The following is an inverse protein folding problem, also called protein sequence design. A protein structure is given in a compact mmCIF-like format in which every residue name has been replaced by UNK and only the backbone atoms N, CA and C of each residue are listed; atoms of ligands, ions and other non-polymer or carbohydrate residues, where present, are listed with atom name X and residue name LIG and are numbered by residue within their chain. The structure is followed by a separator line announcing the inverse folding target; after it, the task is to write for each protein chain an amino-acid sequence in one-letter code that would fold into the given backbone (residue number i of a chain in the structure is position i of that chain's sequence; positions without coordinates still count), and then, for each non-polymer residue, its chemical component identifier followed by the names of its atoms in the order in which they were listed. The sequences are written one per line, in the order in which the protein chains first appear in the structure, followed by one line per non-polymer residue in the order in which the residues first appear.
data_IF_362326648298
#
_entry.id   IF_362326648298
#
_cell.length_a   1.000
_cell.length_b   1.000
_cell.length_c   1.000
_cell.angle_alpha   90.00
_cell.angle_beta   90.00
_cell.angle_gamma   90.00
#
_symmetry.space_group_name_H-M   'P 1'
#
loop_
_entity.id
_entity.type
_entity.pdbx_description
1 polymer ?
#
# COMPACT_ATOMS: atom_id res chain seq x y z
N UNK A 1 -0.87 -6.69 22.65
CA UNK A 1 0.50 -6.18 22.16
C UNK A 1 -0.17 -5.81 20.79
N UNK A 2 -0.24 -4.31 20.46
CA UNK A 2 -0.65 -3.50 19.72
C UNK A 2 0.61 -4.00 18.69
N UNK A 3 0.80 -3.53 17.08
CA UNK A 3 1.65 -3.58 16.22
C UNK A 3 0.88 -2.52 15.12
N UNK A 4 2.12 -1.42 14.89
CA UNK A 4 1.59 0.00 14.10
C UNK A 4 1.86 0.00 12.41
N UNK A 5 0.44 -0.53 11.59
CA UNK A 5 0.96 -0.58 10.32
C UNK A 5 1.16 0.84 9.88
N UNK A 6 2.29 1.80 9.68
CA UNK A 6 2.55 2.90 9.02
C UNK A 6 2.30 2.65 7.66
N UNK A 7 1.27 2.97 7.03
CA UNK A 7 0.25 3.40 5.98
C UNK A 7 0.36 4.32 5.38
N UNK A 8 1.74 4.57 4.96
CA UNK A 8 2.12 6.26 4.31
C UNK A 8 1.15 6.78 2.94
N UNK A 9 0.01 7.03 2.68
CA UNK A 9 -0.45 7.39 2.20
C UNK A 9 0.31 8.88 1.44
N UNK A 10 1.43 8.20 0.38
CA UNK A 10 1.93 9.09 -0.70
C UNK A 10 1.27 9.31 -1.72
N UNK A 11 0.76 10.45 -1.95
CA UNK A 11 0.31 10.36 -3.68
C UNK A 11 1.40 10.17 -4.55
N UNK A 12 1.64 9.14 -5.19
CA UNK A 12 2.38 8.90 -6.49
C UNK A 12 1.30 9.05 -7.64
N UNK A 13 1.40 9.37 -8.72
CA UNK A 13 0.51 10.45 -9.71
C UNK A 13 1.42 9.74 -10.94
N UNK A 14 0.61 8.75 -11.86
CA UNK A 14 0.58 8.84 -13.45
C UNK A 14 -0.48 7.72 -13.81
N UNK A 15 -0.78 8.19 -15.36
CA UNK A 15 -1.59 8.01 -16.31
C UNK A 15 -3.12 6.72 -15.88
N UNK A 16 -4.18 6.93 -16.00
CA UNK A 16 -5.07 6.47 -17.12
C UNK A 16 -6.41 6.30 -16.78
N UNK A 17 -7.24 7.46 -16.95
CA UNK A 17 -9.07 7.42 -16.73
C UNK A 17 -9.46 7.05 -17.90
N UNK A 18 -9.47 5.44 -17.44
CA UNK A 18 -10.96 5.03 -18.61
C UNK A 18 -12.16 5.62 -17.43
N UNK A 19 -13.13 5.61 -17.83
CA UNK A 19 -14.46 6.06 -17.28
C UNK A 19 -14.98 4.63 -17.73
N UNK A 20 -15.43 3.95 -17.00
CA UNK A 20 -16.81 2.53 -16.61
C UNK A 20 -15.99 2.63 -15.32
N UNK A 21 -16.75 2.16 -14.20
CA UNK A 21 -17.20 1.97 -12.97
C UNK A 21 -15.58 2.02 -12.05
N UNK A 22 -16.32 3.19 -10.72
CA UNK A 22 -15.08 2.17 -9.70
C UNK A 22 -14.14 1.86 -9.78
N UNK A 23 -13.18 2.42 -10.34
CA UNK A 23 -11.86 1.28 -11.01
C UNK A 23 -11.26 1.12 -8.73
N UNK A 24 -10.76 -0.23 -9.16
CA UNK A 24 -10.63 -0.94 -7.65
C UNK A 24 -9.40 -0.05 -7.23
N UNK A 25 -9.69 0.82 -5.98
CA UNK A 25 -7.74 1.44 -5.58
C UNK A 25 -6.99 -0.24 -5.28
N UNK A 26 -5.54 0.50 -5.71
CA UNK A 26 -4.63 -0.35 -5.45
C UNK A 26 -3.87 -0.21 -4.02
N UNK A 27 -3.31 -1.12 -3.18
CA UNK A 27 -2.55 -0.53 -2.60
C UNK A 27 -1.15 -1.11 -2.69
N UNK A 28 0.00 -0.26 -2.41
CA UNK A 28 1.20 -0.87 -2.78
C UNK A 28 1.74 -0.97 -1.12
N UNK A 29 2.50 -2.42 -1.10
CA UNK A 29 3.30 -2.70 0.17
C UNK A 29 4.55 -2.04 -0.55
N UNK A 30 5.01 -1.61 0.57
CA UNK A 30 6.70 -1.22 0.64
C UNK A 30 7.03 -0.85 2.16
N UNK A 31 8.25 -1.92 2.07
CA UNK A 31 9.03 -1.86 3.41
C UNK A 31 9.90 -0.56 3.05
N UNK A 32 9.57 0.43 4.24
CA UNK A 32 10.06 1.25 4.48
C UNK A 32 10.60 1.99 5.74
N UNK A 33 11.31 3.11 5.94
CA UNK A 33 11.56 3.28 7.93
C UNK A 33 9.96 3.15 8.27
N UNK A 34 10.21 3.43 9.07
CA UNK A 34 8.54 3.42 10.96
C UNK A 34 8.80 4.59 10.67
N UNK A 35 7.88 5.34 11.31
CA UNK A 35 7.86 7.25 11.85
C UNK A 35 8.11 6.43 13.39
N UNK A 36 8.10 5.74 13.78
CA UNK A 36 7.48 5.20 15.16
C UNK A 36 9.07 3.95 15.97
N UNK A 37 9.82 3.61 15.07
CA UNK A 37 10.47 2.66 15.14
C UNK A 37 10.11 1.29 15.31
N UNK A 38 8.67 1.04 15.09
CA UNK A 38 7.32 -0.05 15.51
C UNK A 38 7.46 -1.12 14.54
N UNK A 39 8.03 -2.01 14.41
CA UNK A 39 7.98 -3.42 13.77
C UNK A 39 6.78 -3.86 13.15
N UNK A 40 6.18 -4.59 12.51
CA UNK A 40 5.18 -5.06 12.48
C UNK A 40 5.36 -6.98 12.91
N UNK A 41 6.60 -7.10 12.54
CA UNK A 41 7.25 -8.64 13.01
C UNK A 41 8.16 -9.12 11.97
N UNK A 42 8.14 -10.67 11.72
CA UNK A 42 9.03 -11.51 11.22
C UNK A 42 8.13 -11.87 10.14
N UNK A 43 8.77 -11.57 8.96
CA UNK A 43 7.79 -11.56 7.64
C UNK A 43 7.37 -12.52 7.66
N UNK A 44 7.45 -13.80 8.14
CA UNK A 44 6.70 -14.67 7.84
C UNK A 44 5.36 -15.05 8.27
N UNK A 45 5.08 -14.10 9.86
CA UNK A 45 4.28 -14.14 10.46
C UNK A 45 3.63 -13.02 9.72
N UNK A 46 4.06 -12.28 8.92
CA UNK A 46 3.31 -10.77 8.56
C UNK A 46 2.38 -11.34 7.28
N UNK A 47 3.16 -12.52 6.16
CA UNK A 47 2.50 -12.92 5.28
C UNK A 47 1.16 -14.06 5.72
N UNK A 48 1.83 -14.48 6.91
CA UNK A 48 0.91 -15.38 7.48
C UNK A 48 -0.37 -14.79 8.33
N UNK A 49 -0.38 -13.74 8.50
CA UNK A 49 -1.46 -12.52 9.17
C UNK A 49 -2.24 -11.97 7.67
N UNK A 50 -1.87 -11.82 6.82
CA UNK A 50 -2.02 -11.08 5.03
C UNK A 50 -2.54 -11.99 4.52
N UNK A 51 -2.38 -13.01 4.79
CA UNK A 51 -3.11 -14.52 3.45
C UNK A 51 -4.23 -14.65 4.56
N UNK A 52 -4.20 -14.50 6.16
CA UNK A 52 -5.43 -15.14 6.91
C UNK A 52 -6.69 -13.97 6.53
N UNK A 53 -6.10 -12.46 6.16
CA UNK A 53 -7.26 -11.28 6.33
C UNK A 53 -7.70 -11.58 5.05
N UNK A 54 -6.93 -11.78 3.73
CA UNK A 54 -6.80 -11.56 2.35
C UNK A 54 -6.95 -13.14 2.01
N UNK A 55 -8.10 -14.22 2.29
CA UNK A 55 -8.30 -15.13 1.74
C UNK A 55 -8.34 -15.57 -0.27
N UNK A 56 -7.08 -15.64 -0.61
CA UNK A 56 -7.04 -15.41 -1.88
C UNK A 56 -5.99 -15.13 -2.50
N UNK A 57 -5.49 -13.98 -1.59
CA UNK A 57 -4.23 -13.46 -1.98
C UNK A 57 -3.07 -14.04 -2.44
N UNK A 58 -2.26 -14.38 -3.65
CA UNK A 58 -1.20 -14.81 -4.11
C UNK A 58 0.03 -14.11 -3.65
N UNK A 59 1.12 -14.69 -3.51
CA UNK A 59 2.50 -14.29 -3.08
C UNK A 59 3.53 -15.08 -3.38
N UNK A 60 4.13 -14.49 -4.52
CA UNK A 60 5.06 -14.78 -4.91
C UNK A 60 6.58 -14.04 -5.47
N UNK A 61 7.43 -15.03 -5.79
CA UNK A 61 8.85 -14.77 -5.96
C UNK A 61 8.76 -14.34 -7.74
N UNK A 62 8.82 -13.16 -7.71
CA UNK A 62 8.70 -12.21 -9.11
C UNK A 62 10.43 -13.02 -9.78
N UNK A 63 9.96 -13.27 -11.35
CA UNK A 63 11.84 -13.33 -11.84
C UNK A 63 12.56 -12.50 -11.52
N UNK A 64 13.96 -12.99 -11.57
CA UNK A 64 15.31 -12.06 -11.62
C UNK A 64 14.93 -10.72 -12.27
N UNK A 65 15.25 -10.00 -12.17
CA UNK A 65 15.80 -9.32 -13.69
C UNK A 65 16.73 -9.64 -14.52
N UNK A 66 16.15 -9.49 -15.79
CA UNK A 66 17.75 -10.04 -16.29
C UNK A 66 18.64 -8.84 -16.47
N UNK A 67 20.09 -9.35 -16.10
CA UNK A 67 21.29 -8.31 -15.89
C UNK A 67 22.02 -7.46 -16.92
N UNK A 68 21.18 -8.31 -18.29
CA UNK A 68 21.40 -6.91 -19.14
C UNK A 68 20.61 -5.68 -18.93
N UNK A 69 19.10 -6.11 -18.47
CA UNK A 69 18.60 -4.98 -18.26
C UNK A 69 18.56 -4.02 -17.24
N UNK A 70 19.20 -4.46 -16.11
CA UNK A 70 20.10 -4.02 -14.45
C UNK A 70 21.34 -3.11 -14.93
N UNK A 71 21.75 -3.59 -15.78
CA UNK A 71 22.75 -2.97 -16.93
C UNK A 71 23.18 -1.30 -17.39
N UNK A 72 21.84 -1.09 -17.62
CA UNK A 72 21.21 0.15 -18.19
C UNK A 72 20.83 1.34 -17.20
N UNK A 73 20.95 0.49 -16.23
CA UNK A 73 20.30 1.51 -14.90
C UNK A 73 21.28 2.34 -14.28
N UNK A 74 21.22 3.27 -13.47
CA UNK A 74 22.09 3.75 -12.22
C UNK A 74 22.10 2.80 -11.19
N UNK A 75 23.16 2.81 -10.68
CA UNK A 75 23.88 1.82 -9.35
C UNK A 75 22.39 1.86 -8.30
N UNK A 76 22.18 2.87 -7.98
CA UNK A 76 21.48 3.01 -6.79
C UNK A 76 19.96 2.28 -7.05
N UNK A 77 19.21 2.30 -8.49
CA UNK A 77 18.07 1.99 -9.22
C UNK A 77 18.14 0.26 -9.13
N UNK A 78 19.35 0.08 -9.59
CA UNK A 78 20.27 -1.46 -9.66
C UNK A 78 20.09 -2.37 -8.35
N UNK A 79 20.90 -1.38 -7.43
CA UNK A 79 20.93 -2.43 -5.94
C UNK A 79 19.16 -2.27 -5.49
N UNK A 80 18.34 -1.34 -5.97
CA UNK A 80 17.03 -1.33 -5.36
C UNK A 80 16.17 -2.97 -6.09
N UNK A 81 16.55 -2.75 -7.45
CA UNK A 81 15.47 -3.87 -8.11
C UNK A 81 15.74 -4.98 -8.10
N UNK A 82 17.52 -5.25 -7.53
CA UNK A 82 18.61 -6.73 -7.83
C UNK A 82 18.00 -7.70 -6.06
N UNK A 83 17.27 -6.40 -5.25
CA UNK A 83 16.79 -6.63 -4.05
C UNK A 83 15.61 -8.37 -4.18
N UNK A 84 15.78 -9.04 -3.37
CA UNK A 84 14.85 -10.22 -3.53
C UNK A 84 13.63 -9.72 -2.81
N UNK A 85 12.75 -9.57 -3.43
CA UNK A 85 11.54 -9.08 -3.05
C UNK A 85 9.99 -10.15 -3.23
N UNK A 86 9.16 -10.12 -2.36
CA UNK A 86 7.52 -10.81 -2.94
C UNK A 86 6.85 -9.78 -3.28
N UNK A 87 6.29 -10.47 -4.53
CA UNK A 87 5.15 -9.74 -5.44
C UNK A 87 3.75 -10.44 -5.05
N UNK A 88 2.82 -9.93 -4.27
CA UNK A 88 1.32 -10.47 -3.92
C UNK A 88 0.61 -9.84 -4.86
N UNK A 89 -0.72 -10.27 -5.44
CA UNK A 89 -1.70 -9.79 -5.86
C UNK A 89 -3.19 -10.20 -4.58
N UNK A 90 -4.06 -9.40 -4.89
CA UNK A 90 -5.47 -9.74 -4.34
C UNK A 90 -6.13 -9.06 -5.52
N UNK A 91 -7.05 -9.62 -5.94
CA UNK A 91 -7.98 -8.78 -6.80
C UNK A 91 -9.47 -8.92 -5.85
N UNK A 92 -10.19 -7.98 -5.61
CA UNK A 92 -11.46 -7.90 -5.52
C UNK A 92 -12.27 -6.81 -6.01
N UNK A 93 -13.64 -7.26 -6.54
CA UNK A 93 -14.62 -6.93 -7.15
C UNK A 93 -14.36 -5.19 -6.99
N UNK A 94 -14.00 -4.70 -6.04
CA UNK A 94 -14.04 -3.22 -5.20
C UNK A 94 -12.66 -2.93 -5.18
N UNK A 95 -11.80 -3.83 -5.05
CA UNK A 95 -10.40 -3.20 -4.85
C UNK A 95 -9.11 -4.21 -5.15
N UNK A 96 -7.98 -3.79 -5.49
CA UNK A 96 -7.27 -4.81 -5.40
C UNK A 96 -6.03 -4.48 -4.72
N UNK A 97 -5.24 -4.98 -4.35
CA UNK A 97 -3.74 -5.49 -3.27
C UNK A 97 -2.57 -5.89 -4.32
N UNK A 98 -1.54 -5.46 -4.23
CA UNK A 98 -0.34 -5.20 -4.16
C UNK A 98 1.23 -5.67 -3.54
N UNK A 99 1.42 -6.71 -3.06
CA UNK A 99 2.37 -6.76 -2.11
C UNK A 99 4.08 -6.42 -2.50
N UNK A 100 4.70 -5.72 -2.32
CA UNK A 100 6.12 -5.85 -2.37
C UNK A 100 6.99 -5.85 -1.01
N UNK A 101 6.66 -6.90 -0.85
CA UNK A 101 7.71 -7.35 0.74
C UNK A 101 9.19 -7.32 0.27
N UNK A 102 10.12 -6.80 0.85
CA UNK A 102 11.45 -7.38 1.40
C UNK A 102 11.43 -8.55 1.43
N UNK A 103 12.68 -9.35 1.45
CA UNK A 103 12.95 -10.61 1.49
C UNK A 103 13.74 -10.67 3.11
N UNK A 104 14.17 -9.11 3.41
CA UNK A 104 14.40 -8.90 5.08
C UNK A 104 13.82 -9.98 6.21
N UNK A 105 14.27 -11.01 6.65
CA UNK A 105 13.54 -11.68 7.70
C UNK A 105 12.90 -10.68 8.68
N UNK A 106 12.41 -9.37 8.71
CA UNK A 106 11.71 -8.34 9.50
C UNK A 106 10.95 -7.40 8.39
N UNK A 107 9.52 -7.44 8.58
CA UNK A 107 8.90 -6.45 7.91
C UNK A 107 8.59 -5.24 9.27
N UNK A 108 9.32 -3.94 8.51
CA UNK A 108 8.89 -3.17 10.00
C UNK A 108 7.78 -2.17 9.91
N UNK A 109 7.61 -1.32 8.41
CA UNK A 109 5.67 -1.33 8.25
C UNK A 109 5.64 -1.38 6.53
N UNK A 110 4.17 -1.30 6.58
CA UNK A 110 3.74 -1.78 4.90
C UNK A 110 3.34 -0.26 4.88
N UNK A 111 3.58 0.30 4.24
CA UNK A 111 3.21 1.18 3.12
C UNK A 111 2.28 1.26 2.59
N UNK A 112 1.26 2.05 1.85
CA UNK A 112 0.18 1.63 0.94
C UNK A 112 -0.04 3.05 0.26
N UNK A 113 0.13 2.95 -1.23
CA UNK A 113 -0.17 3.90 -1.94
C UNK A 113 -1.72 4.13 -2.27
N UNK A 114 -3.00 4.44 -2.19
CA UNK A 114 -4.35 4.63 -2.58
C UNK A 114 -4.34 4.95 -3.75
N UNK A 115 -4.46 4.43 -4.78
CA UNK A 115 -4.93 5.03 -6.19
C UNK A 115 -6.08 4.67 -6.61
N UNK A 116 -6.83 5.47 -7.91
CA UNK A 116 -8.16 5.00 -7.61
C UNK A 116 -9.74 6.05 -6.99
N UNK A 117 -10.45 6.33 -7.25
CA UNK A 117 -11.89 6.89 -6.14
C UNK A 117 -12.60 6.39 -5.38
N UNK A 118 -12.02 5.22 -5.52
CA UNK A 118 -13.14 4.07 -4.02
C UNK A 118 -12.47 5.07 -2.54
N UNK A 119 -13.17 4.75 -1.77
CA UNK A 119 -12.95 5.17 -0.56
C UNK A 119 -12.17 3.54 0.08
N UNK A 120 -10.77 3.98 0.61
CA UNK A 120 -10.31 2.49 1.15
C UNK A 120 -10.32 2.30 2.38
N UNK A 121 -10.94 3.15 3.42
CA UNK A 121 -10.93 3.16 4.81
C UNK A 121 -11.82 1.85 5.34
N UNK A 122 -12.95 1.25 4.97
CA UNK A 122 -13.84 0.08 5.09
C UNK A 122 -12.84 -1.33 4.52
N UNK A 123 -12.47 -0.86 3.87
CA UNK A 123 -10.79 -2.42 3.71
C UNK A 123 -10.05 -2.40 4.14
N UNK A 124 -9.19 -1.14 4.59
CA UNK A 124 -8.18 -1.13 5.69
C UNK A 124 -8.30 -1.03 6.99
N UNK A 125 -9.69 -1.37 7.78
CA UNK A 125 -10.21 -1.33 8.62
C UNK A 125 -10.46 -2.50 8.86
N UNK A 126 -11.31 -3.15 7.86
CA UNK A 126 -11.44 -5.26 8.26
C UNK A 126 -9.96 -5.60 7.75
N UNK A 127 -8.95 -4.88 7.12
CA UNK A 127 -7.19 -5.87 7.26
C UNK A 127 -7.03 -5.67 8.83
N UNK A 128 -7.05 -4.47 9.21
CA UNK A 128 -6.88 -4.18 10.47
C UNK A 128 -7.48 -4.80 11.83
N UNK A 129 -8.50 -4.99 11.98
CA UNK A 129 -9.28 -5.64 12.61
C UNK A 129 -8.85 -7.43 12.95
N UNK A 130 -8.48 -7.50 11.54
CA UNK A 130 -8.13 -9.55 11.63
C UNK A 130 -6.73 -9.15 11.69
N UNK A 131 -5.87 -8.32 11.71
CA UNK A 131 -4.43 -8.77 11.79
C UNK A 131 -3.71 -7.87 13.02
N UNK A 132 -4.61 -6.96 13.89
CA UNK A 132 -4.33 -6.30 15.01
C UNK A 132 -3.92 -5.09 14.78
N UNK A 133 -3.37 -5.00 13.47
CA UNK A 133 -3.03 -3.84 13.20
C UNK A 133 -3.69 -2.18 13.08
N UNK A 134 -3.07 -0.95 12.74
CA UNK A 134 -3.13 0.33 12.92
C UNK A 134 -2.30 1.00 11.94
N UNK A 135 -3.55 1.79 11.16
CA UNK A 135 -3.19 2.88 9.88
C UNK A 135 -2.59 3.98 10.18
N UNK A 136 -1.53 4.69 10.02
CA UNK A 136 -0.83 5.89 10.31
C UNK A 136 -0.89 6.56 8.71
N UNK A 137 -1.54 7.76 8.75
CA UNK A 137 -1.89 8.81 7.54
C UNK A 137 -0.19 9.75 8.21
N UNK A 138 0.61 9.80 6.78
CA UNK A 138 1.65 10.09 6.57
C UNK A 138 1.30 11.86 6.59
N UNK A 139 0.10 12.27 5.97
CA UNK A 139 0.15 13.47 5.43
C UNK A 139 -0.18 14.18 6.88
N UNK A 140 -0.77 13.51 7.86
CA UNK A 140 -1.94 14.19 8.82
C UNK A 140 -1.36 13.93 10.23
N UNK A 141 0.06 12.91 9.89
CA UNK A 141 0.98 12.57 11.12
C UNK A 141 -0.09 12.12 12.24
N UNK A 142 -0.79 11.30 12.27
CA UNK A 142 -1.67 10.67 12.58
C UNK A 142 -1.98 8.91 12.65
N UNK A 143 -2.15 8.19 13.94
CA UNK A 143 -3.32 7.28 13.68
C UNK A 143 -4.26 7.18 13.08
N UNK A 144 -4.80 6.92 12.44
CA UNK A 144 -6.42 6.56 11.59
C UNK A 144 -7.21 5.91 12.55
N UNK A 145 -8.23 6.75 13.14
CA UNK A 145 -9.04 6.57 14.22
C UNK A 145 -10.15 5.77 13.70
N UNK A 146 -10.46 4.06 13.50
CA UNK A 146 -11.72 3.96 12.48
C UNK A 146 -12.81 3.80 13.42
N UNK A 147 -13.12 4.40 14.62
CA UNK A 147 -14.44 4.17 15.54
C UNK A 147 -15.21 5.66 14.66
N UNK A 148 -14.23 6.66 14.70
CA UNK A 148 -14.88 8.10 13.44
C UNK A 148 -14.65 7.61 11.91
N UNK A 149 -15.03 7.04 11.60
CA UNK A 149 -15.36 6.50 10.38
C UNK A 149 -16.06 7.74 9.73
N UNK A 150 -16.00 8.95 9.60
CA UNK A 150 -16.66 9.98 8.65
C UNK A 150 -16.28 10.21 7.70
N UNK A 151 -16.65 9.10 6.71
CA UNK A 151 -16.38 9.25 5.42
C UNK A 151 -16.30 10.88 4.40
N UNK A 152 -16.43 11.90 5.63
CA UNK A 152 -16.06 13.37 5.43
C UNK A 152 -14.56 13.46 5.22
N UNK A 153 -13.94 12.86 5.56
CA UNK A 153 -12.22 12.94 5.42
C UNK A 153 -11.92 12.53 3.97
N UNK A 154 -12.19 11.28 3.38
CA UNK A 154 -12.02 11.04 2.47
C UNK A 154 -12.81 11.56 1.27
N UNK A 155 -14.17 12.29 1.36
CA UNK A 155 -14.58 13.25 0.00
C UNK A 155 -14.05 14.32 0.46
N UNK A 156 -14.04 14.55 1.05
CA UNK A 156 -12.65 15.96 1.20
C UNK A 156 -11.57 15.75 0.54
N UNK A 157 -10.61 14.99 1.10
CA UNK A 157 -10.10 14.52 -0.12
C UNK A 157 -9.71 14.40 -1.40
N UNK A 158 -11.05 13.64 -1.65
CA UNK A 158 -11.34 13.82 -3.28
C UNK A 158 -11.78 15.13 -3.88
N UNK A 159 -12.71 15.77 -3.05
CA UNK A 159 -12.93 17.03 -3.76
C UNK A 159 -11.76 17.87 -3.50
N UNK A 160 -10.80 17.98 -2.50
CA UNK A 160 -9.65 18.48 -3.02
C UNK A 160 -8.88 18.18 -4.17
N UNK A 161 -8.76 17.07 -3.99
CA UNK A 161 -7.97 16.08 -5.81
C UNK A 161 -8.90 16.86 -7.07
N UNK A 162 -10.08 16.66 -6.65
CA UNK A 162 -10.37 17.04 -7.81
C UNK A 162 -10.53 18.32 -8.41
N UNK A 163 -10.30 18.85 -7.50
CA UNK A 163 -10.27 20.39 -7.88
C UNK A 163 -8.79 20.76 -8.32
N UNK A 164 -7.80 20.19 -7.67
CA UNK A 164 -6.06 20.42 -7.96
C UNK A 164 -5.88 19.82 -9.81
N UNK A 165 -6.28 18.88 -10.19
CA UNK A 165 -6.80 18.21 -11.19
C UNK A 165 -7.35 19.17 -12.43
N UNK A 166 -8.37 19.72 -11.83
CA UNK A 166 -9.25 20.81 -12.50
C UNK A 166 -8.22 22.06 -13.15
N UNK A 167 -7.85 22.38 -11.90
CA UNK A 167 -6.88 23.78 -12.58
C UNK A 167 -5.02 23.30 -14.00
N UNK A 168 -5.22 21.80 -13.30
CA UNK A 168 -4.17 21.59 -14.40
C UNK A 168 -4.48 21.69 -15.79
N UNK A 169 -5.55 21.51 -16.20
CA UNK A 169 -6.43 21.20 -17.77
C UNK A 169 -7.12 22.94 -18.13
N UNK A 170 -6.62 23.68 -17.27
CA UNK A 170 -6.88 25.16 -17.95
C UNK A 170 -5.51 26.02 -18.01
#
# INVERSE_FOLDING_TARGET
MSFNLSLCLGAAYQHAIVRNRSMPWEITIIDGPSPNDSILGPRDNVISRLSAALPGATLEQPPAIPNEFLAQMPESVRDVMNRPRLEGSFEHPDFSISLYCSADPAIRCINGEVRGNGDPLAALKHLCDDTGWSVYDCSEERVVDFSDLDSNGWDAFCQWRSRVLAERDN
#
